data_IF_216503880134
#
_entry.id   IF_216503880134
#
_cell.length_a   1.000
_cell.length_b   1.000
_cell.length_c   1.000
_cell.angle_alpha   90.00
_cell.angle_beta   90.00
_cell.angle_gamma   90.00
#
_symmetry.space_group_name_H-M   'P 1'
#
loop_
_entity.id
_entity.type
_entity.pdbx_description
1 polymer ?
#
# COMPACT_ATOMS: atom_id res chain seq x y z
N UNK A 1 23.10 24.09 38.05
CA UNK A 1 22.12 22.86 37.78
C UNK A 1 20.96 23.20 37.29
N UNK A 2 20.15 22.89 36.36
CA UNK A 2 20.38 21.14 35.35
C UNK A 2 21.02 20.24 34.53
N UNK A 3 22.10 19.53 34.89
CA UNK A 3 22.70 18.77 34.00
C UNK A 3 21.30 18.24 33.41
N UNK A 4 21.44 18.38 31.82
CA UNK A 4 20.39 17.53 30.87
C UNK A 4 21.34 16.42 30.75
N UNK A 5 20.86 15.62 31.58
CA UNK A 5 21.19 13.83 31.48
C UNK A 5 20.48 13.29 30.05
N UNK A 6 20.51 13.98 28.94
CA UNK A 6 20.34 12.93 27.75
C UNK A 6 20.56 11.58 27.90
N UNK A 7 19.79 10.93 27.86
CA UNK A 7 19.64 9.54 27.66
C UNK A 7 20.61 9.28 27.03
N UNK A 8 21.57 7.69 27.17
CA UNK A 8 22.21 7.82 25.97
C UNK A 8 21.21 7.41 24.93
N UNK A 9 21.90 7.62 23.34
CA UNK A 9 20.78 7.16 22.35
C UNK A 9 21.08 5.75 22.43
N UNK A 10 19.71 4.96 22.41
CA UNK A 10 19.80 3.11 22.46
C UNK A 10 20.57 2.98 21.15
N UNK A 11 22.26 2.62 21.34
CA UNK A 11 22.83 2.38 19.98
C UNK A 11 22.26 0.92 19.93
N UNK A 12 22.14 1.02 18.18
CA UNK A 12 21.50 -0.04 17.04
C UNK A 12 21.75 -1.30 18.17
N UNK A 13 21.68 -1.91 18.74
CA UNK A 13 21.49 -3.37 18.82
C UNK A 13 20.74 -4.01 17.61
N UNK A 14 21.88 -4.36 17.13
CA UNK A 14 21.30 -5.07 15.47
C UNK A 14 20.39 -6.11 15.33
N UNK A 15 18.66 -5.60 15.35
CA UNK A 15 17.69 -6.80 15.48
C UNK A 15 18.29 -8.23 15.19
N UNK A 16 18.21 -9.12 15.81
CA UNK A 16 18.77 -10.30 15.47
C UNK A 16 17.47 -10.61 13.87
N UNK A 17 18.11 -11.40 13.10
CA UNK A 17 17.85 -11.60 11.99
C UNK A 17 16.34 -12.00 11.80
N UNK A 18 15.63 -11.97 10.87
CA UNK A 18 14.10 -13.06 10.49
C UNK A 18 14.28 -14.19 11.16
N UNK A 19 13.17 -14.98 11.63
CA UNK A 19 13.30 -16.26 11.58
C UNK A 19 12.48 -17.22 10.41
N UNK A 20 12.39 -18.02 9.82
CA UNK A 20 12.01 -18.73 9.02
C UNK A 20 10.36 -18.98 8.95
N UNK A 21 9.94 -18.86 10.36
CA UNK A 21 8.67 -19.06 11.02
C UNK A 21 8.17 -17.71 10.66
N UNK A 22 8.59 -16.63 11.26
CA UNK A 22 8.20 -15.34 10.87
C UNK A 22 7.99 -14.78 9.31
N UNK A 23 8.65 -15.46 8.59
CA UNK A 23 8.72 -15.12 7.38
C UNK A 23 7.34 -15.36 6.98
N UNK A 24 7.49 -17.14 6.90
CA UNK A 24 6.17 -18.20 5.93
C UNK A 24 4.92 -17.29 6.84
N UNK A 25 4.79 -17.06 8.00
CA UNK A 25 3.33 -16.44 8.83
C UNK A 25 3.22 -15.21 8.30
N UNK A 26 3.77 -14.16 7.95
CA UNK A 26 3.68 -13.04 7.27
C UNK A 26 3.45 -13.22 5.61
N UNK A 27 3.95 -13.81 5.05
CA UNK A 27 4.32 -14.42 3.78
C UNK A 27 2.82 -15.06 3.86
N UNK A 28 1.88 -15.82 4.66
CA UNK A 28 0.65 -16.41 4.43
C UNK A 28 -0.23 -15.55 4.94
N UNK A 29 0.03 -14.35 5.77
CA UNK A 29 -0.81 -13.11 5.93
C UNK A 29 -0.93 -12.63 4.50
N UNK A 30 -0.10 -11.97 4.19
CA UNK A 30 -0.14 -11.44 2.90
C UNK A 30 -1.03 -11.83 1.71
N UNK A 31 -0.85 -13.48 1.83
CA UNK A 31 -1.71 -14.25 1.20
C UNK A 31 -2.91 -14.17 0.83
N UNK A 32 -3.06 -14.57 2.03
CA UNK A 32 -4.63 -14.48 2.71
C UNK A 32 -5.41 -12.59 2.65
N UNK A 33 -4.84 -11.86 2.82
CA UNK A 33 -5.41 -10.81 2.67
C UNK A 33 -5.73 -10.42 0.83
N UNK A 34 -4.49 -10.85 0.10
CA UNK A 34 -4.59 -10.70 -1.54
C UNK A 34 -5.68 -11.24 -1.83
N UNK A 35 -6.01 -12.90 -0.95
CA UNK A 35 -7.23 -13.53 -1.54
C UNK A 35 -8.49 -13.00 -1.24
N UNK A 36 -8.69 -12.37 0.08
CA UNK A 36 -9.66 -12.08 0.68
C UNK A 36 -9.94 -10.53 -0.05
N UNK A 37 -9.22 -10.11 -0.16
CA UNK A 37 -9.42 -8.54 -1.20
C UNK A 37 -9.71 -8.96 -2.90
N UNK A 38 -9.29 -10.04 -3.19
CA UNK A 38 -9.87 -10.64 -4.35
C UNK A 38 -10.98 -10.96 -4.31
N UNK A 39 -11.17 -11.88 -3.71
CA UNK A 39 -12.62 -12.59 -3.34
C UNK A 39 -13.90 -11.81 -3.65
N UNK A 40 -14.69 -12.40 -4.66
CA UNK A 40 -16.37 -11.33 -5.28
C UNK A 40 -15.78 -9.84 -5.39
N UNK A 41 -14.43 -9.57 -5.51
CA UNK A 41 -13.96 -8.23 -6.28
C UNK A 41 -15.58 -7.31 -6.64
N UNK A 42 -16.42 -8.08 -7.92
CA UNK A 42 -17.32 -6.80 -8.28
C UNK A 42 -18.62 -7.37 -8.31
N UNK A 43 -18.92 -8.30 -6.69
CA UNK A 43 -20.27 -8.78 -6.33
C UNK A 43 -21.25 -7.67 -6.02
N UNK A 44 -20.81 -6.45 -5.52
CA UNK A 44 -21.92 -5.28 -5.42
C UNK A 44 -21.03 -4.54 -6.61
N UNK A 45 -22.31 -3.07 -6.84
CA UNK A 45 -22.22 -1.81 -7.66
C UNK A 45 -20.96 -1.40 -7.20
N UNK A 46 -20.27 -0.27 -7.95
CA UNK A 46 -19.66 1.03 -6.96
C UNK A 46 -20.47 1.67 -5.94
N UNK A 47 -19.72 2.08 -4.56
CA UNK A 47 -19.77 2.50 -3.88
C UNK A 47 -19.64 4.21 -3.60
N UNK A 48 -20.23 5.57 -3.18
CA UNK A 48 -20.75 6.50 -3.34
C UNK A 48 -19.20 7.19 -3.99
N UNK A 49 -18.55 6.67 -3.04
CA UNK A 49 -16.98 7.35 -3.03
C UNK A 49 -16.00 6.79 -3.72
N UNK A 50 -16.40 5.79 -3.95
CA UNK A 50 -15.99 5.02 -5.58
C UNK A 50 -16.35 5.51 -6.84
N UNK A 51 -17.56 6.21 -7.25
CA UNK A 51 -18.71 6.71 -8.28
C UNK A 51 -18.07 8.35 -8.10
N UNK A 52 -17.41 8.55 -7.11
CA UNK A 52 -17.38 10.22 -6.87
C UNK A 52 -15.73 10.46 -7.78
N UNK A 53 -14.98 9.10 -7.04
CA UNK A 53 -13.61 9.24 -7.45
C UNK A 53 -13.38 8.95 -9.25
N UNK A 54 -14.57 7.82 -9.86
CA UNK A 54 -14.46 7.87 -11.09
C UNK A 54 -15.07 9.09 -11.71
N UNK A 55 -16.12 10.07 -11.00
CA UNK A 55 -16.02 11.10 -11.96
C UNK A 55 -15.17 12.17 -12.17
N UNK A 56 -14.80 12.10 -10.71
CA UNK A 56 -13.13 13.20 -10.77
C UNK A 56 -12.50 12.53 -11.49
N UNK A 57 -12.13 11.44 -12.07
CA UNK A 57 -11.12 10.90 -12.93
C UNK A 57 -11.24 11.28 -14.67
N UNK A 58 -12.82 11.49 -14.78
CA UNK A 58 -13.34 11.50 -15.82
C UNK A 58 -12.68 12.91 -16.50
N UNK A 59 -12.87 13.95 -15.79
CA UNK A 59 -12.80 15.40 -16.15
C UNK A 59 -10.99 15.33 -17.01
N UNK A 60 -11.27 16.77 -17.95
CA UNK A 60 -9.64 16.84 -18.38
C UNK A 60 -8.58 17.49 -17.02
N UNK A 61 -7.05 17.07 -17.08
CA UNK A 61 -6.47 17.37 -16.32
C UNK A 61 -7.00 18.74 -15.38
N UNK A 62 -6.83 19.85 -16.13
CA UNK A 62 -7.06 20.80 -15.84
C UNK A 62 -8.34 20.63 -14.79
N UNK A 63 -9.42 20.26 -15.20
CA UNK A 63 -11.07 20.30 -14.99
C UNK A 63 -10.92 19.01 -13.30
N UNK A 64 -10.06 17.87 -13.13
CA UNK A 64 -9.61 16.95 -12.11
C UNK A 64 -8.83 17.93 -10.89
N UNK A 65 -8.21 18.73 -11.08
CA UNK A 65 -7.05 20.05 -10.46
C UNK A 65 -8.57 20.94 -9.61
N UNK A 66 -9.46 21.22 -10.98
CA UNK A 66 -9.91 22.28 -10.07
C UNK A 66 -11.64 21.67 -9.11
N UNK A 67 -11.50 20.07 -9.46
CA UNK A 67 -12.83 19.50 -9.26
C UNK A 67 -11.99 19.14 -7.18
N UNK A 68 -10.77 18.70 -8.24
CA UNK A 68 -10.11 18.42 -6.54
C UNK A 68 -10.21 19.44 -5.69
N UNK A 69 -10.20 20.69 -5.97
CA UNK A 69 -9.56 21.90 -5.13
C UNK A 69 -11.01 22.08 -4.61
N UNK A 70 -12.22 21.84 -4.89
CA UNK A 70 -13.54 22.15 -4.38
C UNK A 70 -13.99 20.85 -3.25
N UNK A 71 -13.37 19.55 -3.63
CA UNK A 71 -13.83 18.79 -3.21
C UNK A 71 -13.18 18.78 -1.82
N UNK A 72 -12.22 19.59 -1.18
CA UNK A 72 -11.74 19.95 0.16
C UNK A 72 -11.45 18.82 1.28
N UNK A 73 -11.96 17.87 0.95
CA UNK A 73 -11.81 16.67 2.13
C UNK A 73 -10.72 15.06 1.30
N UNK A 74 -10.63 15.45 0.00
CA UNK A 74 -9.53 14.63 -0.66
C UNK A 74 -8.43 14.80 -1.42
N UNK A 75 -7.42 14.36 -1.28
CA UNK A 75 -6.44 14.33 -1.95
C UNK A 75 -6.00 14.48 -3.10
N UNK A 76 -5.55 15.20 -4.11
CA UNK A 76 -6.00 14.71 -5.57
C UNK A 76 -5.10 13.97 -6.05
N UNK A 77 -4.29 13.13 -5.38
CA UNK A 77 -3.29 12.41 -5.87
C UNK A 77 -4.19 10.91 -6.57
N UNK A 78 -5.09 10.60 -5.60
CA UNK A 78 -5.65 9.19 -5.98
C UNK A 78 -6.53 9.89 -7.35
N UNK A 79 -7.37 10.74 -7.84
CA UNK A 79 -7.86 10.78 -8.76
C UNK A 79 -7.17 10.97 -10.01
N UNK A 80 -6.03 11.62 -9.91
CA UNK A 80 -4.81 11.43 -10.80
C UNK A 80 -4.28 9.59 -11.56
N UNK A 81 -4.22 9.40 -9.87
CA UNK A 81 -3.62 7.85 -10.22
C UNK A 81 -4.54 6.92 -11.11
N UNK A 82 -5.87 7.42 -10.54
CA UNK A 82 -7.00 6.21 -11.14
C UNK A 82 -7.90 7.01 -12.50
N UNK A 83 -7.37 7.69 -12.33
CA UNK A 83 -7.09 8.54 -13.99
C UNK A 83 -6.57 7.64 -14.92
N UNK A 84 -4.89 7.66 -14.38
CA UNK A 84 -3.68 6.80 -15.41
C UNK A 84 -4.44 5.68 -15.53
N UNK A 85 -4.76 4.70 -14.57
CA UNK A 85 -5.14 3.60 -14.15
C UNK A 85 -6.32 3.29 -15.16
N UNK A 86 -7.64 4.11 -15.35
CA UNK A 86 -8.48 3.86 -16.06
C UNK A 86 -8.12 4.13 -17.16
N UNK A 87 -7.44 5.38 -17.75
CA UNK A 87 -6.84 5.32 -19.47
C UNK A 87 -5.98 3.96 -19.50
N UNK A 88 -5.40 2.85 -19.11
CA UNK A 88 -4.64 1.90 -19.33
C UNK A 88 -5.36 0.72 -19.74
N UNK A 89 -6.95 0.46 -18.39
CA UNK A 89 -7.36 -0.34 -19.05
C UNK A 89 -9.01 -0.53 -19.19
N UNK A 90 -9.42 1.00 -19.09
CA UNK A 90 -10.97 1.19 -19.02
C UNK A 90 -11.51 1.18 -17.93
N UNK A 91 -13.24 1.68 -17.81
CA UNK A 91 -13.33 1.80 -16.69
C UNK A 91 -14.48 0.45 -16.32
N UNK A 92 -14.21 -0.80 -16.48
CA UNK A 92 -15.40 -2.02 -16.17
C UNK A 92 -14.74 -2.40 -14.38
N UNK A 93 -15.69 -2.42 -13.80
CA UNK A 93 -15.63 -2.55 -12.66
C UNK A 93 -14.96 -3.51 -11.82
N UNK A 94 -14.12 -4.49 -12.45
CA UNK A 94 -13.49 -5.18 -11.80
C UNK A 94 -12.20 -4.71 -12.33
N UNK A 95 -11.62 -4.01 -13.54
CA UNK A 95 -10.44 -3.03 -13.44
C UNK A 95 -10.33 -2.05 -12.72
N UNK A 96 -11.28 -0.60 -12.07
CA UNK A 96 -11.65 -0.44 -11.85
C UNK A 96 -10.95 -0.79 -10.04
N UNK A 97 -11.47 -1.00 -10.09
CA UNK A 97 -11.28 -2.14 -8.28
C UNK A 97 -10.09 -2.59 -7.85
N UNK A 98 -9.55 -3.08 -9.13
CA UNK A 98 -7.75 -3.80 -9.19
C UNK A 98 -7.02 -2.58 -8.49
N UNK A 99 -7.05 -1.24 -8.91
CA UNK A 99 -6.19 -0.52 -8.82
C UNK A 99 -5.90 -0.52 -7.23
N UNK A 100 -6.92 0.10 -6.11
CA UNK A 100 -6.51 -0.18 -4.91
C UNK A 100 -6.56 -1.49 -3.94
N UNK A 101 -6.99 -2.14 -4.74
CA UNK A 101 -6.61 -3.54 -4.31
C UNK A 101 -5.14 -4.46 -4.40
N UNK A 102 -4.67 -4.01 -5.83
CA UNK A 102 -2.99 -4.12 -5.95
C UNK A 102 -2.30 -3.12 -5.16
N UNK A 103 -2.65 -2.03 -5.00
CA UNK A 103 -1.70 -0.84 -3.72
C UNK A 103 -1.60 -1.28 -2.77
N UNK A 104 -3.02 -1.67 -2.05
CA UNK A 104 -3.19 -2.01 -0.85
C UNK A 104 -2.18 -3.53 -0.73
N UNK A 105 -2.01 -4.47 -1.59
CA UNK A 105 -1.43 -5.25 -1.07
C UNK A 105 -0.26 -5.56 -1.28
N UNK A 106 0.54 -4.24 -2.25
CA UNK A 106 1.76 -4.10 -2.52
C UNK A 106 2.19 -2.84 -1.24
N UNK A 107 1.37 -2.29 -0.67
CA UNK A 107 2.01 -1.61 0.68
C UNK A 107 2.08 -2.65 1.80
N UNK A 108 1.82 -3.57 2.24
CA UNK A 108 2.39 -4.64 2.85
C UNK A 108 3.06 -5.27 2.49
N UNK A 109 2.95 -5.93 1.27
CA UNK A 109 4.48 -6.50 0.71
C UNK A 109 5.69 -5.16 0.62
N UNK A 110 5.38 -4.14 0.65
CA UNK A 110 6.81 -3.56 1.14
C UNK A 110 6.91 -3.02 2.47
N UNK A 111 6.06 -2.66 2.85
CA UNK A 111 6.05 -2.39 4.45
C UNK A 111 6.45 -3.54 5.32
N UNK A 112 5.90 -4.61 5.12
CA UNK A 112 6.34 -5.75 6.12
C UNK A 112 6.94 -7.14 5.71
N UNK A 113 6.35 -7.78 4.47
CA UNK A 113 7.14 -8.74 3.90
C UNK A 113 8.33 -9.00 3.32
N UNK A 114 8.83 -7.48 2.64
CA UNK A 114 10.37 -7.17 2.17
C UNK A 114 11.26 -6.87 2.85
N UNK A 115 10.73 -6.37 3.53
CA UNK A 115 12.01 -5.76 4.81
C UNK A 115 12.25 -7.09 5.71
N UNK A 116 11.33 -7.95 6.15
CA UNK A 116 11.23 -9.56 6.48
C UNK A 116 12.46 -10.39 5.99
N UNK A 117 12.05 -10.64 4.60
CA UNK A 117 12.85 -11.09 3.45
C UNK A 117 14.07 -10.72 3.61
N UNK A 118 14.59 -9.05 3.26
CA UNK A 118 15.84 -8.99 3.79
C UNK A 118 16.73 -9.36 4.85
N UNK A 119 16.12 -9.27 5.85
CA UNK A 119 16.44 -9.47 7.07
C UNK A 119 16.65 -10.79 7.59
N UNK A 120 16.15 -11.78 7.18
CA UNK A 120 16.28 -13.31 6.70
C UNK A 120 17.38 -13.43 5.83
N UNK A 121 17.24 -13.00 4.64
CA UNK A 121 18.80 -13.53 3.42
C UNK A 121 20.15 -12.71 4.62
N UNK A 122 20.04 -11.62 4.86
CA UNK A 122 21.10 -11.11 5.50
C UNK A 122 21.42 -11.91 6.54
N UNK A 123 20.93 -12.73 7.25
CA UNK A 123 21.05 -13.78 8.25
C UNK A 123 21.42 -15.00 8.06
N UNK A 124 21.16 -15.61 6.67
CA UNK A 124 21.67 -16.34 5.96
C UNK A 124 23.41 -16.52 5.26
N UNK A 125 23.70 -15.27 4.64
CA UNK A 125 24.74 -14.83 4.69
C UNK A 125 25.58 -14.63 5.49
N UNK A 126 25.73 -14.45 6.62
CA UNK A 126 26.29 -14.35 7.88
C UNK A 126 26.26 -15.67 8.44
N UNK A 127 25.94 -16.42 8.12
CA UNK A 127 25.81 -18.07 8.92
C UNK A 127 26.69 -18.82 7.75
N UNK A 128 27.02 -17.91 6.66
CA UNK A 128 27.99 -19.27 5.77
C UNK A 128 29.61 -18.39 5.60
N UNK A 129 29.43 -17.07 6.00
CA UNK A 129 31.12 -16.37 6.13
C UNK A 129 31.68 -17.11 7.47
#
# INVERSE_FOLDING_TARGET
MPTTDVPPARDGAARAPATRTQLALTALLVALYAAARLWRLTAACLWFDEIFSVHAARHAWGGLWSFAAADLIHPPLFYALLKLWAAAGGESLHWLRLFPALTSVLALTTGYLLPLLRSFLSGLLARRA
#
